data_IF_429661837589
#
_entry.id   IF_429661837589
#
_cell.length_a   1.000
_cell.length_b   1.000
_cell.length_c   1.000
_cell.angle_alpha   90.00
_cell.angle_beta   90.00
_cell.angle_gamma   90.00
#
_symmetry.space_group_name_H-M   'P 1'
#
loop_
_entity.id
_entity.type
_entity.pdbx_description
1 polymer ?
#
# COMPACT_ATOMS: atom_id res chain seq x y z
N UNK A 1 17.36 -20.79 -22.67
CA UNK A 1 16.51 -19.84 -22.80
C UNK A 1 15.86 -19.62 -21.43
N UNK A 2 15.57 -20.66 -20.65
CA UNK A 2 14.92 -20.06 -19.05
C UNK A 2 16.09 -19.00 -18.26
N UNK A 3 17.24 -19.56 -18.18
CA UNK A 3 18.28 -18.91 -17.32
C UNK A 3 18.29 -17.95 -17.73
N UNK A 4 18.07 -17.19 -19.07
CA UNK A 4 18.46 -15.67 -19.31
C UNK A 4 16.85 -14.48 -18.88
N UNK A 5 15.91 -15.96 -18.91
CA UNK A 5 14.20 -15.24 -18.67
C UNK A 5 14.26 -15.30 -17.00
N UNK A 6 14.94 -15.96 -16.07
CA UNK A 6 14.76 -15.42 -14.65
C UNK A 6 15.53 -14.29 -14.44
N UNK A 7 16.55 -14.68 -14.69
CA UNK A 7 17.92 -13.08 -14.14
C UNK A 7 16.77 -12.02 -14.41
N UNK A 8 16.93 -12.01 -16.05
CA UNK A 8 15.79 -10.75 -16.20
C UNK A 8 15.11 -10.33 -16.25
N UNK A 9 14.18 -11.39 -15.04
CA UNK A 9 12.59 -11.52 -14.67
C UNK A 9 12.73 -10.38 -13.34
N UNK A 10 14.35 -10.71 -12.31
CA UNK A 10 14.68 -10.52 -11.08
C UNK A 10 15.39 -8.96 -11.00
N UNK A 11 16.00 -8.86 -12.63
CA UNK A 11 16.55 -7.26 -12.50
C UNK A 11 15.38 -6.63 -12.89
N UNK A 12 13.78 -6.78 -13.57
CA UNK A 12 13.28 -6.09 -13.69
C UNK A 12 11.94 -5.49 -12.48
N UNK A 13 12.36 -6.46 -11.35
CA UNK A 13 11.60 -6.30 -9.93
C UNK A 13 12.60 -5.68 -9.63
N UNK A 14 13.93 -5.81 -9.53
CA UNK A 14 14.58 -4.82 -8.93
C UNK A 14 14.73 -3.24 -9.37
N UNK A 15 14.38 -3.03 -10.55
CA UNK A 15 14.15 -2.07 -10.89
C UNK A 15 12.76 -1.21 -10.89
N UNK A 16 11.67 -2.03 -10.59
CA UNK A 16 10.29 -1.53 -10.31
C UNK A 16 10.31 -1.18 -8.76
N UNK A 17 11.00 -2.13 -7.74
CA UNK A 17 11.03 -1.25 -6.74
C UNK A 17 12.01 -0.31 -6.34
N UNK A 18 12.65 0.23 -7.08
CA UNK A 18 13.43 1.37 -6.97
C UNK A 18 12.18 3.10 -7.53
N UNK A 19 11.39 2.43 -8.62
CA UNK A 19 10.22 3.52 -8.90
C UNK A 19 9.41 3.02 -8.31
N UNK A 20 9.30 2.54 -7.30
CA UNK A 20 7.78 2.75 -6.40
C UNK A 20 8.58 3.01 -5.00
N UNK A 21 9.73 3.57 -5.02
CA UNK A 21 10.35 3.94 -3.70
C UNK A 21 10.21 5.61 -3.91
N UNK A 22 10.79 5.92 -5.31
CA UNK A 22 10.31 6.95 -5.77
C UNK A 22 9.20 7.75 -5.80
N UNK A 23 8.44 7.02 -6.38
CA UNK A 23 6.63 7.36 -6.23
C UNK A 23 6.17 7.52 -4.52
N UNK A 24 6.59 6.31 -3.46
CA UNK A 24 6.11 6.53 -2.67
C UNK A 24 6.86 7.78 -1.88
N UNK A 25 7.91 8.54 -1.92
CA UNK A 25 8.67 9.50 -1.57
C UNK A 25 7.88 11.02 -2.17
N UNK A 26 7.58 10.79 -3.32
CA UNK A 26 6.65 11.82 -4.37
C UNK A 26 5.18 12.20 -3.73
N UNK A 27 4.82 10.91 -2.95
CA UNK A 27 3.56 11.19 -3.14
C UNK A 27 3.06 11.44 -1.57
N UNK A 28 4.02 11.19 -0.65
CA UNK A 28 4.43 12.09 0.55
C UNK A 28 4.93 13.23 0.84
N UNK A 29 5.39 13.73 -0.07
CA UNK A 29 5.76 14.72 -0.56
C UNK A 29 4.58 15.78 -0.55
N UNK A 30 3.57 15.22 -2.05
CA UNK A 30 2.46 15.68 -2.64
C UNK A 30 1.50 15.68 -1.32
N UNK A 31 1.40 14.70 -0.34
CA UNK A 31 0.43 14.84 1.16
C UNK A 31 0.81 16.21 1.65
N UNK A 32 1.98 16.38 1.53
CA UNK A 32 2.41 17.98 2.56
C UNK A 32 2.05 19.08 2.05
N UNK A 33 2.22 19.25 0.71
CA UNK A 33 1.86 20.48 -0.22
C UNK A 33 -0.12 20.45 -0.32
N UNK A 34 -0.50 19.57 0.31
CA UNK A 34 -2.24 19.59 0.62
C UNK A 34 -2.43 19.78 1.63
N UNK A 35 -1.49 19.76 2.47
CA UNK A 35 -1.91 20.41 4.03
C UNK A 35 -2.72 21.62 4.45
N UNK A 36 -3.80 21.80 5.39
CA UNK A 36 -4.16 21.18 6.23
C UNK A 36 -5.22 19.29 5.91
N UNK A 37 -5.63 19.38 4.84
CA UNK A 37 -6.28 18.01 4.12
C UNK A 37 -5.39 16.82 4.66
N UNK A 38 -6.25 15.76 4.93
CA UNK A 38 -5.63 14.29 5.21
C UNK A 38 -6.42 13.41 4.76
N UNK A 39 -5.56 12.39 4.44
CA UNK A 39 -5.76 11.45 3.81
C UNK A 39 -6.73 9.94 4.37
N UNK A 40 -7.17 8.89 4.57
CA UNK A 40 -7.44 7.85 4.97
C UNK A 40 -6.15 7.47 6.06
N UNK A 41 -6.69 6.69 7.10
CA UNK A 41 -6.14 6.52 8.24
C UNK A 41 -4.59 5.47 7.50
N UNK A 42 -5.10 4.24 7.06
CA UNK A 42 -3.68 3.58 6.53
C UNK A 42 -2.87 4.28 5.85
N UNK A 43 -3.22 5.25 4.67
CA UNK A 43 -2.29 6.04 4.21
C UNK A 43 -1.16 7.30 5.29
N UNK A 44 -2.31 7.60 5.69
CA UNK A 44 -1.69 8.75 7.07
C UNK A 44 -0.01 7.67 7.66
N UNK A 45 -0.62 6.49 8.45
CA UNK A 45 0.24 5.54 8.86
C UNK A 45 1.87 5.19 7.94
N UNK A 46 0.82 5.05 6.50
CA UNK A 46 2.58 4.87 6.05
C UNK A 46 2.90 6.12 5.81
N UNK A 47 2.46 7.29 5.20
CA UNK A 47 2.99 8.48 5.30
C UNK A 47 4.00 9.13 6.64
N UNK A 48 3.71 8.79 7.99
CA UNK A 48 4.25 9.06 9.11
C UNK A 48 5.48 7.84 9.17
N UNK A 49 5.12 6.62 8.57
CA UNK A 49 6.19 5.47 8.89
C UNK A 49 7.33 6.51 7.74
N UNK A 50 7.08 6.48 6.18
CA UNK A 50 8.29 7.60 5.32
C UNK A 50 8.99 8.15 6.27
N UNK A 51 7.91 9.12 7.07
CA UNK A 51 8.72 10.44 7.74
C UNK A 51 9.67 10.25 9.03
N UNK A 52 9.53 8.92 9.42
CA UNK A 52 10.49 8.39 10.30
C UNK A 52 12.20 8.30 9.91
N UNK A 53 11.86 7.59 8.59
CA UNK A 53 13.21 7.78 7.84
C UNK A 53 13.72 8.70 6.78
N UNK A 54 13.04 9.53 6.33
CA UNK A 54 13.03 10.36 5.42
C UNK A 54 12.71 12.11 5.01
N UNK A 55 13.23 13.09 5.68
CA UNK A 55 12.64 14.18 5.90
C UNK A 55 11.83 15.14 4.70
N UNK A 56 10.83 15.79 5.60
CA UNK A 56 10.19 16.95 4.01
C UNK A 56 11.38 17.50 3.11
N UNK A 57 10.74 17.87 2.08
CA UNK A 57 11.87 18.22 1.20
C UNK A 57 11.08 19.77 1.39
N UNK A 58 12.13 20.58 1.82
CA UNK A 58 11.76 22.37 2.21
C UNK A 58 13.09 22.77 0.97
N UNK A 59 14.07 22.32 0.71
CA UNK A 59 15.11 22.85 -0.51
C UNK A 59 16.28 21.37 -0.92
N UNK A 60 16.10 21.86 -2.16
CA UNK A 60 16.68 20.86 -2.83
C UNK A 60 18.49 20.09 -2.41
N UNK A 61 18.05 18.78 -2.21
CA UNK A 61 19.58 18.14 -1.34
C UNK A 61 19.46 16.54 -2.50
N UNK A 62 20.61 15.72 -2.13
CA UNK A 62 20.87 14.43 -2.60
C UNK A 62 20.00 13.99 -2.90
N UNK A 63 19.33 13.29 -3.51
CA UNK A 63 18.03 12.40 -3.18
C UNK A 63 18.36 10.82 -3.48
N UNK A 64 19.73 10.45 -3.77
CA UNK A 64 19.80 8.91 -3.85
C UNK A 64 19.85 8.33 -2.48
N UNK A 65 20.00 8.94 -1.13
CA UNK A 65 20.30 7.90 0.46
C UNK A 65 19.06 8.08 0.78
N UNK A 66 17.77 9.23 0.25
CA UNK A 66 16.52 9.07 0.98
C UNK A 66 15.92 8.36 0.21
N UNK A 67 16.05 7.96 -1.54
CA UNK A 67 15.72 6.56 -2.32
C UNK A 67 16.27 6.11 -1.76
N UNK A 68 17.69 4.94 -1.21
CA UNK A 68 17.38 3.64 -0.91
C UNK A 68 17.33 3.54 0.66
N UNK A 69 16.75 4.61 1.43
CA UNK A 69 16.51 4.43 2.72
C UNK A 69 14.76 4.27 2.20
N UNK A 70 14.24 4.42 1.76
CA UNK A 70 12.52 4.23 0.74
C UNK A 70 12.55 2.97 0.79
N UNK A 71 13.47 2.42 -0.37
CA UNK A 71 13.65 1.02 -0.60
C UNK A 71 13.81 -0.11 0.05
N UNK A 72 14.73 0.64 1.04
CA UNK A 72 14.81 -0.15 2.01
C UNK A 72 13.96 -0.83 2.94
N UNK A 73 12.71 0.04 3.38
CA UNK A 73 11.59 0.06 4.29
C UNK A 73 10.55 -0.84 3.22
N UNK A 74 10.50 -0.77 2.08
CA UNK A 74 9.99 -1.70 0.86
C UNK A 74 10.23 -2.70 1.02
N UNK A 75 11.78 -3.46 0.93
CA UNK A 75 12.27 -4.84 1.00
C UNK A 75 12.09 -4.95 2.42
N UNK A 76 11.87 -4.47 3.41
CA UNK A 76 11.70 -4.91 4.86
C UNK A 76 10.20 -5.29 5.01
N UNK A 77 9.09 -5.15 4.14
CA UNK A 77 7.66 -5.29 4.39
C UNK A 77 7.43 -4.50 5.31
N UNK A 78 7.92 -3.51 5.19
CA UNK A 78 7.39 -2.19 6.77
C UNK A 78 6.20 -1.80 6.59
N UNK A 79 6.36 -0.88 5.05
CA UNK A 79 4.74 -0.53 4.35
C UNK A 79 3.56 -1.65 4.44
N UNK A 80 3.97 -2.32 3.84
CA UNK A 80 3.03 -3.72 3.68
C UNK A 80 2.76 -4.01 5.16
N UNK A 81 3.34 -3.91 6.17
CA UNK A 81 2.66 -4.45 7.64
C UNK A 81 2.41 -3.53 8.19
N UNK A 82 2.37 -2.20 7.70
CA UNK A 82 1.10 -1.21 8.52
C UNK A 82 -0.33 -1.36 7.79
N UNK A 83 -0.32 -1.45 6.38
CA UNK A 83 -1.31 -1.45 5.80
C UNK A 83 -1.85 -2.87 5.69
N UNK A 84 -1.74 -4.14 5.97
CA UNK A 84 -2.30 -4.90 5.91
C UNK A 84 -3.31 -5.33 6.53
N UNK A 85 -3.08 -4.66 8.06
CA UNK A 85 -4.53 -5.03 8.60
C UNK A 85 -5.65 -4.00 8.63
N UNK A 86 -5.54 -2.98 7.33
CA UNK A 86 -6.59 -2.39 6.97
C UNK A 86 -7.19 -2.86 5.50
N UNK A 87 -6.52 -3.57 5.19
CA UNK A 87 -6.81 -4.20 3.30
C UNK A 87 -7.67 -5.75 4.06
N UNK A 88 -6.92 -6.66 5.23
CA UNK A 88 -7.95 -7.68 5.70
C UNK A 88 -9.14 -7.19 6.08
N UNK A 89 -9.43 -6.24 6.70
CA UNK A 89 -10.81 -5.44 7.33
C UNK A 89 -11.58 -4.77 6.36
N UNK A 90 -10.73 -4.55 5.37
CA UNK A 90 -11.88 -4.18 4.41
C UNK A 90 -12.02 -5.34 3.22
N UNK A 91 -11.39 -6.09 2.92
CA UNK A 91 -11.55 -7.35 2.29
C UNK A 91 -12.67 -8.29 2.90
N UNK A 92 -12.68 -8.41 4.53
CA UNK A 92 -14.25 -9.25 5.46
C UNK A 92 -15.29 -8.05 4.99
N UNK A 93 -14.93 -6.92 4.77
CA UNK A 93 -16.44 -5.46 5.38
C UNK A 93 -17.03 -5.69 3.95
N UNK A 94 -16.04 -5.53 2.86
CA UNK A 94 -16.59 -5.03 1.85
C UNK A 94 -16.62 -5.86 -0.11
N UNK A 95 -15.70 -7.37 0.28
CA UNK A 95 -16.03 -8.35 -0.59
C UNK A 95 -16.56 -9.54 -0.15
N UNK A 96 -18.15 -9.76 -0.54
CA UNK A 96 -18.42 -10.96 -0.40
C UNK A 96 -18.47 -11.93 -0.84
N UNK A 97 -18.32 -12.98 -0.38
CA UNK A 97 -17.84 -13.95 -1.10
C UNK A 97 -18.47 -14.54 -2.49
N UNK A 98 -17.61 -13.82 -3.51
CA UNK A 98 -18.86 -14.38 -4.38
C UNK A 98 -18.89 -15.49 -5.34
N UNK A 99 -18.71 -16.64 -4.30
CA UNK A 99 -19.28 -17.81 -5.13
C UNK A 99 -20.46 -17.62 -5.40
N UNK A 100 -21.00 -17.91 -6.86
CA UNK A 100 -22.33 -18.46 -6.65
C UNK A 100 -22.70 -19.44 -5.33
N UNK A 101 -23.87 -19.18 -4.75
CA UNK A 101 -24.42 -20.47 -4.35
C UNK A 101 -24.58 -21.90 -5.30
N UNK A 102 -24.02 -22.55 -5.08
CA UNK A 102 -24.34 -23.83 -5.37
C UNK A 102 -25.91 -24.42 -5.28
N UNK A 103 -26.28 -24.65 -6.02
CA UNK A 103 -28.19 -25.56 -6.20
C UNK A 103 -28.10 -26.34 -5.10
N UNK A 104 -26.76 -26.74 -4.71
CA UNK A 104 -26.71 -27.88 -3.40
C UNK A 104 -26.03 -27.70 -2.27
N UNK A 105 -26.08 -25.86 -2.52
CA UNK A 105 -24.73 -25.49 -1.22
C UNK A 105 -26.04 -25.39 0.06
N UNK A 106 -25.94 -25.83 0.71
CA UNK A 106 -27.03 -26.34 2.18
C UNK A 106 -26.18 -24.95 2.61
N UNK A 107 -26.31 -23.64 3.30
CA UNK A 107 -26.15 -22.33 4.45
C UNK A 107 -27.16 -22.21 5.11
N UNK A 108 -26.57 -22.62 6.60
CA UNK A 108 -27.25 -21.86 7.87
C UNK A 108 -27.47 -20.66 7.99
N UNK A 109 -26.42 -20.01 7.69
CA UNK A 109 -26.64 -18.53 8.26
C UNK A 109 -27.13 -17.89 6.94
N UNK A 110 -27.74 -16.73 7.59
CA UNK A 110 -28.29 -15.20 6.26
C UNK A 110 -27.04 -14.77 6.03
N UNK A 111 -26.29 -14.09 4.90
CA UNK A 111 -26.00 -13.39 4.54
C UNK A 111 -26.16 -11.78 5.08
N UNK A 112 -25.49 -11.61 5.57
CA UNK A 112 -24.67 -10.04 6.34
C UNK A 112 -24.81 -8.75 5.10
N UNK A 113 -25.73 -8.32 5.00
CA UNK A 113 -26.16 -7.23 4.18
C UNK A 113 -24.91 -6.21 3.78
N UNK A 114 -24.47 -6.18 3.16
CA UNK A 114 -23.20 -5.35 2.50
C UNK A 114 -23.50 -3.68 3.54
N UNK A 115 -22.31 -3.16 4.24
CA UNK A 115 -23.07 -2.14 5.17
C UNK A 115 -22.75 -0.79 4.10
N UNK A 116 -23.59 -0.24 3.82
CA UNK A 116 -23.42 0.79 3.11
C UNK A 116 -22.85 1.72 3.84
N UNK A 117 -22.04 2.59 2.59
CA UNK A 117 -20.70 3.15 2.97
C UNK A 117 -21.28 4.38 4.02
N UNK A 118 -20.96 4.19 5.32
CA UNK A 118 -21.24 5.50 6.55
C UNK A 118 -20.03 6.21 5.93
N UNK A 119 -20.18 7.67 5.43
CA UNK A 119 -19.34 8.47 5.52
C UNK A 119 -18.89 9.09 6.87
N UNK A 120 -18.08 8.61 7.39
CA UNK A 120 -17.88 8.98 8.77
C UNK A 120 -17.51 10.89 8.25
N UNK A 121 -17.93 11.51 8.99
CA UNK A 121 -18.02 13.13 9.08
C UNK A 121 -16.46 13.37 9.64
#
# INVERSE_FOLDING_TARGET
MGGWAARKALRVVEHVEQVLSIELLAACQGIEFLRPLRTTTPLEKVYDLVRTVVKPWIKDRFMSPDIEAVHRLLLDQKVWKVAHPYIERYNVEHIPESRPNSPTAFSLESPTSPRKRVRLE
#
